data_IF_923326915500
#
_entry.id   IF_923326915500
#
_cell.length_a   1.000
_cell.length_b   1.000
_cell.length_c   1.000
_cell.angle_alpha   90.00
_cell.angle_beta   90.00
_cell.angle_gamma   90.00
#
_symmetry.space_group_name_H-M   'P 1'
#
loop_
_entity.id
_entity.type
_entity.pdbx_description
1 polymer ?
#
# COMPACT_ATOMS: atom_id res chain seq x y z
N UNK A 1 -2.82 4.25 -25.59
CA UNK A 1 -2.93 4.91 -24.17
C UNK A 1 -3.89 6.68 -23.74
N UNK A 2 -4.52 6.35 -22.85
CA UNK A 2 -5.23 7.26 -22.39
C UNK A 2 -4.77 8.47 -21.42
N UNK A 3 -5.92 9.32 -22.12
CA UNK A 3 -5.18 11.32 -20.99
C UNK A 3 -6.15 11.59 -20.48
N UNK A 4 -6.18 11.40 -19.11
CA UNK A 4 -7.13 12.08 -18.29
C UNK A 4 -7.04 12.94 -18.01
N UNK A 5 -8.20 13.73 -18.27
CA UNK A 5 -8.68 15.50 -18.09
C UNK A 5 -9.10 15.51 -16.45
N UNK A 6 -10.03 16.24 -15.82
CA UNK A 6 -10.77 17.08 -15.03
C UNK A 6 -11.68 16.00 -14.78
N UNK A 7 -12.56 15.61 -15.62
CA UNK A 7 -13.22 14.71 -15.69
C UNK A 7 -13.33 13.04 -14.84
N UNK A 8 -13.56 12.68 -13.52
CA UNK A 8 -13.86 11.87 -13.13
C UNK A 8 -14.09 10.79 -13.71
N UNK A 9 -13.22 10.30 -14.60
CA UNK A 9 -13.68 8.49 -15.47
C UNK A 9 -12.21 7.78 -15.32
N UNK A 10 -12.19 6.56 -15.30
CA UNK A 10 -11.12 5.94 -16.29
C UNK A 10 -12.08 4.81 -17.30
N UNK A 11 -10.80 4.81 -18.23
CA UNK A 11 -10.98 3.80 -19.52
C UNK A 11 -11.38 2.39 -18.74
N UNK A 12 -12.18 1.45 -19.66
CA UNK A 12 -12.36 -0.07 -19.18
C UNK A 12 -10.83 -0.69 -18.43
N UNK A 13 -10.73 -1.67 -17.88
CA UNK A 13 -9.19 -2.38 -17.29
C UNK A 13 -8.87 -3.16 -18.64
N UNK A 14 -9.92 -3.26 -19.18
CA UNK A 14 -9.44 -4.61 -20.72
C UNK A 14 -8.82 -3.91 -21.18
N UNK A 15 -8.88 -2.60 -21.35
CA UNK A 15 -7.84 -1.82 -22.52
C UNK A 15 -6.55 -1.74 -22.22
N UNK A 16 -6.27 -2.01 -21.32
CA UNK A 16 -4.90 -1.78 -20.63
C UNK A 16 -4.05 -2.42 -21.66
N UNK A 17 -2.97 -1.80 -21.82
CA UNK A 17 -1.26 -2.05 -22.83
C UNK A 17 -0.77 -3.14 -22.17
N UNK A 18 0.00 -4.46 -22.97
CA UNK A 18 0.75 -5.02 -22.68
C UNK A 18 1.89 -5.14 -21.55
N UNK A 19 1.90 -3.64 -21.01
CA UNK A 19 3.16 -2.92 -19.50
C UNK A 19 2.08 -2.96 -18.82
N UNK A 20 0.73 -3.00 -18.80
CA UNK A 20 0.41 -2.60 -17.93
C UNK A 20 -0.34 -1.26 -17.28
N UNK A 21 -0.04 -0.29 -17.83
CA UNK A 21 -0.46 0.67 -18.34
C UNK A 21 -2.00 1.13 -18.62
N UNK A 22 -2.73 1.92 -17.96
CA UNK A 22 -4.53 2.30 -18.46
C UNK A 22 -4.26 3.80 -19.49
N UNK A 23 -3.84 4.20 -18.32
CA UNK A 23 -3.94 5.92 -18.58
C UNK A 23 -2.57 6.58 -18.02
N UNK A 24 -2.70 7.93 -18.38
CA UNK A 24 -1.99 8.82 -18.14
C UNK A 24 -2.57 10.43 -17.52
N UNK A 25 -1.69 10.97 -16.39
CA UNK A 25 -2.25 12.34 -16.30
C UNK A 25 -3.57 12.19 -15.20
N UNK A 26 -4.14 13.13 -15.53
CA UNK A 26 -5.19 13.56 -13.85
C UNK A 26 -4.48 14.26 -13.10
N UNK A 27 -4.97 14.04 -12.01
CA UNK A 27 -4.81 13.93 -10.59
C UNK A 27 -4.93 13.41 -9.79
N UNK A 28 -4.44 13.43 -8.21
CA UNK A 28 -4.41 12.46 -6.81
C UNK A 28 -5.54 13.02 -6.42
N UNK A 29 -6.48 13.38 -6.60
CA UNK A 29 -7.94 14.06 -5.96
C UNK A 29 -8.44 12.77 -5.12
N UNK A 30 -8.80 12.66 -3.72
CA UNK A 30 -9.84 11.73 -3.38
C UNK A 30 -10.65 10.63 -4.05
N UNK A 31 -11.46 11.16 -4.56
CA UNK A 31 -12.57 10.92 -5.55
C UNK A 31 -11.93 9.83 -6.88
N UNK A 32 -11.07 10.56 -7.47
CA UNK A 32 -10.00 9.83 -8.51
C UNK A 32 -9.31 9.03 -7.87
N UNK A 33 -8.95 8.43 -6.23
CA UNK A 33 -8.21 7.82 -6.12
C UNK A 33 -9.23 6.53 -5.73
N UNK A 34 -10.00 6.82 -5.48
CA UNK A 34 -10.85 6.16 -4.94
C UNK A 34 -11.60 5.15 -6.29
N UNK A 35 -12.42 6.16 -7.37
CA UNK A 35 -12.42 5.53 -8.48
C UNK A 35 -11.65 4.22 -9.18
N UNK A 36 -10.27 4.58 -8.90
CA UNK A 36 -9.09 4.27 -9.68
C UNK A 36 -9.57 2.66 -8.53
N UNK A 37 -9.52 2.82 -7.16
CA UNK A 37 -9.14 1.48 -6.84
C UNK A 37 -10.48 0.59 -6.68
N UNK A 38 -12.00 1.14 -6.89
CA UNK A 38 -12.82 0.25 -7.27
C UNK A 38 -13.45 0.18 -8.47
N UNK A 39 -12.21 0.59 -9.27
CA UNK A 39 -12.14 0.04 -10.59
C UNK A 39 -11.12 -1.29 -11.14
N UNK A 40 -10.17 -0.92 -10.09
CA UNK A 40 -8.85 -2.17 -9.92
C UNK A 40 -7.51 -1.45 -10.17
N UNK A 41 -7.64 -0.28 -10.28
CA UNK A 41 -6.76 0.89 -10.84
C UNK A 41 -5.92 1.10 -9.75
N UNK A 42 -4.38 1.55 -10.06
CA UNK A 42 -3.69 2.07 -8.99
C UNK A 42 -2.62 3.13 -9.50
N UNK A 43 -2.34 4.09 -9.06
CA UNK A 43 -1.14 5.17 -9.81
C UNK A 43 0.00 4.46 -9.35
N UNK A 44 1.32 4.82 -10.10
CA UNK A 44 2.53 4.48 -10.05
C UNK A 44 3.44 5.17 -10.48
N UNK A 45 3.98 6.06 -10.66
CA UNK A 45 4.96 6.54 -11.24
C UNK A 45 5.96 7.25 -10.36
N UNK A 46 7.14 8.08 -11.26
CA UNK A 46 8.15 8.51 -10.05
C UNK A 46 8.72 10.05 -10.18
N UNK A 47 9.09 10.86 -9.42
CA UNK A 47 8.94 11.97 -9.15
C UNK A 47 9.96 13.07 -10.49
N UNK A 48 8.72 13.75 -10.91
CA UNK A 48 8.94 14.56 -11.57
C UNK A 48 8.01 13.63 -13.36
N UNK A 49 7.69 12.45 -13.22
CA UNK A 49 6.95 11.78 -14.11
C UNK A 49 5.26 11.89 -14.23
N UNK A 50 4.61 12.19 -15.24
CA UNK A 50 3.10 12.26 -14.94
C UNK A 50 2.75 11.24 -14.37
N UNK A 51 1.36 11.75 -13.31
CA UNK A 51 0.73 10.39 -13.29
C UNK A 51 0.73 9.23 -14.37
N UNK A 52 1.23 7.95 -13.87
CA UNK A 52 0.39 6.83 -14.75
C UNK A 52 -0.40 6.15 -13.75
N UNK A 53 -1.83 5.58 -14.48
CA UNK A 53 -2.23 4.15 -13.82
C UNK A 53 -2.56 3.09 -14.51
N UNK A 54 -2.38 2.12 -13.43
CA UNK A 54 -2.08 0.46 -13.95
C UNK A 54 -2.87 -0.21 -13.55
N UNK A 55 -3.50 -1.38 -14.42
CA UNK A 55 -4.27 -2.29 -14.11
C UNK A 55 -3.83 -3.54 -15.10
N UNK A 56 -2.38 -3.80 -14.18
CA UNK A 56 -1.87 -5.33 -14.73
C UNK A 56 -2.68 -6.67 -15.06
N UNK A 57 -2.17 -7.13 -16.32
CA UNK A 57 -2.72 -9.30 -16.38
C UNK A 57 -1.59 -9.56 -16.42
N UNK A 58 -1.09 -10.74 -15.36
CA UNK A 58 -1.98 -10.89 -14.53
C UNK A 58 -1.69 -10.09 -13.29
N UNK A 59 -2.78 -10.49 -12.41
CA UNK A 59 -2.93 -9.35 -11.00
C UNK A 59 -2.15 -10.22 -9.93
N UNK A 60 -1.43 -9.84 -9.05
CA UNK A 60 -0.91 -10.29 -7.97
C UNK A 60 -2.06 -10.36 -6.80
N UNK A 61 -2.57 -11.51 -6.47
CA UNK A 61 -3.53 -11.61 -5.17
C UNK A 61 -2.81 -12.17 -4.13
N UNK A 62 -3.67 -12.08 -2.69
CA UNK A 62 -3.06 -13.27 -1.98
C UNK A 62 -4.79 -13.56 -1.14
N UNK A 63 -4.71 -14.74 -1.10
CA UNK A 63 -5.73 -14.95 -0.63
C UNK A 63 -5.55 -15.33 0.60
N UNK A 64 -6.42 -14.93 2.13
CA UNK A 64 -5.58 -14.98 3.01
C UNK A 64 -5.14 -16.80 4.08
N UNK A 65 -5.81 -17.45 3.14
CA UNK A 65 -5.45 -18.90 3.48
C UNK A 65 -4.32 -19.66 3.14
N UNK A 66 -3.98 -18.75 2.10
CA UNK A 66 -2.58 -18.91 1.52
C UNK A 66 -1.89 -18.37 2.13
N UNK A 67 -2.11 -17.55 2.95
CA UNK A 67 -1.01 -17.30 3.89
C UNK A 67 0.31 -18.44 4.32
N UNK A 68 1.33 -18.51 4.24
CA UNK A 68 2.45 -18.87 4.89
C UNK A 68 3.25 -18.74 5.49
N UNK A 69 2.60 -19.06 7.12
CA UNK A 69 3.87 -18.16 8.13
C UNK A 69 4.07 -19.47 8.87
N UNK A 70 6.16 -19.21 8.57
CA UNK A 70 6.85 -19.79 8.56
C UNK A 70 7.16 -20.52 10.10
N UNK A 71 7.87 -21.68 10.48
CA UNK A 71 8.03 -21.77 11.43
C UNK A 71 8.87 -20.86 12.28
N UNK A 72 9.78 -20.06 11.72
CA UNK A 72 10.81 -19.60 12.32
C UNK A 72 10.14 -17.71 12.83
N UNK A 73 9.18 -17.57 12.12
CA UNK A 73 8.41 -16.34 12.03
C UNK A 73 7.46 -16.75 13.29
N UNK A 74 6.48 -18.27 13.66
CA UNK A 74 5.66 -17.92 14.46
C UNK A 74 6.59 -17.95 16.10
N UNK A 75 7.52 -18.52 16.08
CA UNK A 75 9.08 -18.42 17.40
C UNK A 75 8.96 -16.51 17.56
N UNK A 76 9.08 -16.02 16.38
CA UNK A 76 9.16 -14.08 16.55
C UNK A 76 8.21 -14.02 17.04
N UNK A 77 6.58 -13.83 16.88
CA UNK A 77 5.41 -13.98 16.77
C UNK A 77 5.62 -14.12 18.65
N UNK A 78 5.30 -15.12 19.04
CA UNK A 78 5.80 -15.77 20.37
C UNK A 78 6.26 -15.02 21.31
N UNK A 79 7.03 -14.41 20.92
CA UNK A 79 8.37 -13.62 22.02
C UNK A 79 7.71 -12.25 22.41
N UNK A 80 6.77 -12.23 21.41
CA UNK A 80 6.20 -10.56 22.00
C UNK A 80 7.11 -9.52 22.11
N UNK A 81 8.57 -9.55 21.17
CA UNK A 81 9.01 -8.42 21.13
C UNK A 81 8.91 -6.81 20.38
N UNK A 82 7.76 -7.57 19.51
CA UNK A 82 6.95 -6.11 19.14
C UNK A 82 6.07 -5.41 19.51
N UNK A 83 5.49 -4.13 19.40
CA UNK A 83 4.41 -3.56 19.73
C UNK A 83 3.38 -3.74 18.54
N UNK A 84 2.31 -4.26 18.19
CA UNK A 84 1.37 -3.51 17.25
C UNK A 84 1.05 -2.85 17.06
N UNK A 85 0.52 -1.79 16.51
CA UNK A 85 -0.59 -0.43 16.72
C UNK A 85 -1.47 -0.83 15.00
N UNK A 86 -2.49 0.25 14.78
CA UNK A 86 -3.39 0.34 13.64
C UNK A 86 -3.81 1.83 13.76
N UNK A 87 -3.47 2.45 12.50
CA UNK A 87 -3.82 3.86 12.43
C UNK A 87 -2.85 4.93 13.14
N UNK A 88 -2.30 3.98 13.90
CA UNK A 88 -1.45 5.07 15.30
C UNK A 88 -0.68 6.29 14.33
N UNK A 89 -0.07 6.17 13.15
CA UNK A 89 0.82 7.65 12.80
C UNK A 89 1.18 6.76 11.46
N UNK A 90 -0.08 6.82 10.53
CA UNK A 90 0.19 6.88 9.17
C UNK A 90 0.81 7.45 8.52
N UNK A 91 1.27 8.76 8.62
CA UNK A 91 1.82 9.63 7.83
C UNK A 91 3.44 8.55 8.07
N UNK A 92 3.84 8.48 9.50
CA UNK A 92 5.35 7.94 9.68
C UNK A 92 5.74 6.95 8.64
N UNK A 93 4.31 5.60 8.85
CA UNK A 93 4.47 4.58 8.14
C UNK A 93 5.10 4.69 6.55
N UNK A 94 4.07 5.79 5.78
CA UNK A 94 4.24 6.05 4.60
C UNK A 94 5.58 6.47 4.09
N UNK A 95 5.89 7.64 4.81
CA UNK A 95 7.51 8.26 4.98
C UNK A 95 8.43 7.33 5.11
N UNK A 96 8.53 6.37 6.13
CA UNK A 96 9.40 5.67 5.78
C UNK A 96 9.28 4.25 5.18
N UNK A 97 8.24 4.13 4.33
CA UNK A 97 7.78 3.41 3.07
C UNK A 97 8.72 4.36 1.66
N UNK A 98 8.82 5.32 1.84
CA UNK A 98 9.13 6.55 0.88
C UNK A 98 11.12 6.29 0.92
N UNK A 99 11.32 6.64 2.22
CA UNK A 99 12.83 6.61 2.52
C UNK A 99 13.61 5.36 2.78
N UNK A 100 13.04 4.06 2.66
CA UNK A 100 13.52 3.09 3.33
C UNK A 100 14.57 2.61 1.49
N UNK A 101 15.51 2.32 2.03
CA UNK A 101 16.56 1.86 0.77
C UNK A 101 16.32 0.17 0.65
N UNK A 102 16.28 0.02 -0.56
CA UNK A 102 16.06 -1.69 -1.04
C UNK A 102 17.05 -1.67 -2.30
N UNK A 103 18.07 -2.97 -2.01
CA UNK A 103 19.21 -3.02 -2.89
C UNK A 103 18.56 -3.21 -4.37
N UNK A 104 19.38 -2.74 -4.86
CA UNK A 104 19.08 -2.79 -6.51
C UNK A 104 17.75 -1.02 -6.76
N UNK A 105 17.60 -0.71 -6.40
CA UNK A 105 16.89 0.07 -6.45
C UNK A 105 17.39 1.79 -5.97
N UNK A 106 17.09 2.90 -7.06
CA UNK A 106 17.54 4.20 -6.75
C UNK A 106 17.08 4.87 -6.02
N UNK A 107 15.62 4.75 -5.37
CA UNK A 107 14.41 5.58 -4.58
C UNK A 107 13.12 4.36 -4.93
N UNK A 108 12.19 5.05 -4.37
CA UNK A 108 10.91 4.85 -4.51
C UNK A 108 9.98 5.47 -5.24
N UNK A 109 8.92 4.66 -5.29
CA UNK A 109 7.93 5.83 -6.67
C UNK A 109 6.74 6.53 -5.47
N UNK A 110 7.50 6.61 -4.56
CA UNK A 110 6.16 7.20 -3.05
C UNK A 110 6.84 8.74 -3.22
N UNK A 111 6.19 9.68 -4.13
CA UNK A 111 6.50 11.24 -4.12
C UNK A 111 5.68 11.51 -3.30
N UNK A 112 5.86 12.89 -3.10
CA UNK A 112 5.53 13.79 -1.86
C UNK A 112 3.95 13.70 -1.92
N UNK A 113 3.36 14.03 -3.72
CA UNK A 113 2.15 14.00 -3.76
C UNK A 113 1.58 12.97 -3.07
N UNK A 114 2.13 11.56 -3.73
CA UNK A 114 1.79 10.48 -2.82
C UNK A 114 1.09 10.25 -1.16
N UNK A 115 2.05 11.12 -0.51
CA UNK A 115 2.17 10.96 0.88
C UNK A 115 0.79 11.99 1.14
N UNK A 116 0.47 13.12 0.81
CA UNK A 116 -0.42 13.85 0.82
C UNK A 116 -2.05 13.02 0.24
N UNK A 117 -1.90 12.63 -0.86
CA UNK A 117 -3.27 12.16 -1.07
C UNK A 117 -3.50 10.66 -0.38
N UNK A 118 -2.52 10.25 -0.09
CA UNK A 118 -2.91 8.73 1.31
C UNK A 118 -2.99 9.41 2.21
N UNK A 119 -2.40 10.34 2.93
CA UNK A 119 -3.21 10.92 4.08
C UNK A 119 -4.18 11.37 4.21
N UNK A 120 -4.24 12.07 3.04
CA UNK A 120 -6.38 12.28 2.90
C UNK A 120 -7.34 11.42 2.88
N UNK A 121 -6.68 9.71 2.08
CA UNK A 121 -7.31 9.15 2.14
C UNK A 121 -7.57 7.91 3.26
N UNK A 122 -6.57 8.48 4.36
CA UNK A 122 -6.27 7.79 5.95
C UNK A 122 -7.00 8.95 6.83
N UNK A 123 -7.25 9.81 6.37
CA UNK A 123 -8.35 10.89 7.38
C UNK A 123 -9.46 10.74 7.09
N UNK A 124 -10.28 10.26 5.53
CA UNK A 124 -11.36 9.80 5.68
C UNK A 124 -11.67 8.24 5.53
N UNK A 125 -10.70 7.72 6.44
CA UNK A 125 -11.28 6.31 6.81
C UNK A 125 -10.66 5.45 5.54
N UNK A 126 -10.26 5.60 4.54
CA UNK A 126 -9.97 4.64 3.37
C UNK A 126 -8.95 4.01 3.44
N UNK A 127 -7.93 4.87 3.67
CA UNK A 127 -6.18 4.25 3.88
C UNK A 127 -5.86 3.69 5.46
N UNK A 128 -5.37 2.69 5.37
CA UNK A 128 -5.00 2.29 7.01
C UNK A 128 -3.38 2.02 7.29
N UNK A 129 -3.01 1.57 8.03
CA UNK A 129 -1.58 1.90 8.43
C UNK A 129 -1.77 0.14 9.83
N UNK A 130 -0.34 -0.25 9.86
CA UNK A 130 0.15 -1.04 10.60
C UNK A 130 1.63 -0.58 11.03
N UNK A 131 1.44 -0.30 11.98
CA UNK A 131 2.66 0.30 12.48
C UNK A 131 3.46 -1.24 13.66
N UNK A 132 4.42 -1.35 13.44
CA UNK A 132 5.58 -2.18 14.28
C UNK A 132 6.72 -1.26 15.24
N UNK A 133 6.40 -1.73 16.68
CA UNK A 133 7.09 -1.11 17.64
C UNK A 133 8.32 -1.60 18.29
N UNK A 134 9.34 -1.48 18.61
CA UNK A 134 10.33 -1.93 19.67
C UNK A 134 10.90 -0.62 19.88
N UNK A 135 11.25 -0.88 21.08
CA UNK A 135 11.79 0.23 22.82
C UNK A 135 11.10 1.68 22.24
N UNK A 136 9.69 1.68 22.15
CA UNK A 136 8.91 2.87 21.52
C UNK A 136 9.60 3.34 20.51
N UNK A 137 10.18 2.65 19.16
CA UNK A 137 10.72 3.22 17.40
C UNK A 137 9.87 2.56 17.08
N UNK A 138 9.45 3.32 15.96
CA UNK A 138 8.81 2.55 14.60
C UNK A 138 9.75 1.69 13.99
N UNK A 139 9.71 0.61 13.98
CA UNK A 139 10.68 0.17 13.52
C UNK A 139 9.88 -1.24 12.65
N UNK A 140 9.41 -0.97 11.67
CA UNK A 140 8.27 -1.58 10.58
C UNK A 140 6.61 -1.23 10.31
N UNK A 141 6.53 -1.34 9.78
CA UNK A 141 4.94 -1.06 8.85
C UNK A 141 4.60 -1.30 7.56
N UNK A 142 3.52 -1.10 7.43
CA UNK A 142 2.66 -1.12 6.04
C UNK A 142 1.81 -0.19 6.16
N UNK A 143 1.15 0.16 5.12
CA UNK A 143 -0.26 0.78 4.79
C UNK A 143 -0.83 0.19 3.22
N UNK A 144 -2.18 0.87 3.43
CA UNK A 144 -2.91 0.05 2.08
C UNK A 144 -4.00 1.07 2.41
N UNK A 145 -5.00 0.41 1.11
CA UNK A 145 -6.80 1.05 1.21
C UNK A 145 -7.55 -0.24 1.31
N UNK A 146 -8.43 0.60 2.21
CA UNK A 146 -9.39 -0.97 2.01
C UNK A 146 -10.69 -0.25 1.61
N UNK A 147 -11.20 -1.85 1.10
CA UNK A 147 -12.51 -1.18 0.66
C UNK A 147 -13.35 -2.27 1.17
N UNK A 148 -13.36 -2.52 2.19
CA UNK A 148 -14.36 -2.96 3.08
C UNK A 148 -14.58 -4.69 2.82
N UNK A 149 -14.18 -5.44 1.54
CA UNK A 149 -13.99 -6.57 1.08
C UNK A 149 -12.96 -7.29 0.50
N UNK A 150 -11.76 -5.69 0.39
CA UNK A 150 -10.68 -6.18 -0.25
C UNK A 150 -9.74 -5.32 0.49
N UNK A 151 -7.90 -5.89 0.88
CA UNK A 151 -7.44 -4.85 1.11
C UNK A 151 -6.28 -4.52 -0.01
N UNK A 152 -5.80 -3.41 -0.47
CA UNK A 152 -5.03 -3.50 -1.47
C UNK A 152 -3.47 -2.70 -0.85
N UNK A 153 -2.68 -3.50 -0.34
CA UNK A 153 -1.62 -3.60 -0.21
C UNK A 153 -0.89 -2.49 -0.82
N UNK A 154 -0.46 -1.56 -0.12
CA UNK A 154 0.56 -0.40 -1.16
C UNK A 154 2.39 -0.49 -1.09
N UNK A 155 2.57 -0.33 0.35
CA UNK A 155 3.79 -0.70 0.70
C UNK A 155 4.17 -0.85 2.14
N UNK A 156 5.26 -1.36 1.90
CA UNK A 156 5.82 -1.88 3.66
C UNK A 156 7.50 -1.81 3.57
N UNK A 157 7.67 -1.57 4.98
CA UNK A 157 9.16 -1.41 5.07
C UNK A 157 9.91 -2.32 6.73
N UNK A 158 11.07 -1.70 6.94
CA UNK A 158 11.45 -2.63 8.14
C UNK A 158 12.87 -1.94 7.77
N UNK A 159 12.87 -1.55 9.51
CA UNK A 159 14.03 -1.19 9.82
C UNK A 159 15.01 -1.63 10.75
N UNK A 160 14.22 -3.00 11.25
CA UNK A 160 14.39 -4.25 12.06
C UNK A 160 14.45 -5.67 11.34
N UNK A 161 15.00 -6.75 11.27
CA UNK A 161 14.68 -8.15 11.19
C UNK A 161 13.45 -8.57 11.76
N UNK A 162 12.67 -8.70 10.18
CA UNK A 162 10.95 -9.50 10.57
C UNK A 162 9.87 -8.85 10.89
N UNK A 163 10.18 -7.51 11.17
CA UNK A 163 9.06 -6.19 11.37
C UNK A 163 7.91 -5.84 10.54
N UNK A 164 8.56 -5.97 8.95
CA UNK A 164 7.33 -6.22 8.06
C UNK A 164 6.59 -7.27 7.67
N UNK A 165 7.50 -8.51 8.47
CA UNK A 165 6.13 -9.51 8.09
C UNK A 165 5.89 -9.67 9.85
N UNK A 166 6.13 -9.34 10.52
CA UNK A 166 5.01 -8.90 11.77
C UNK A 166 3.52 -7.98 11.42
N UNK A 167 4.18 -7.41 10.42
CA UNK A 167 2.39 -5.54 10.29
C UNK A 167 2.15 -6.53 9.22
N UNK A 168 2.42 -7.71 8.06
CA UNK A 168 1.77 -8.08 7.10
C UNK A 168 1.11 -9.31 7.89
N UNK A 169 1.68 -10.05 8.66
CA UNK A 169 0.67 -11.18 9.61
C UNK A 169 -0.13 -10.57 10.47
N UNK A 170 -0.15 -9.44 11.36
CA UNK A 170 -1.14 -8.51 11.90
C UNK A 170 -2.24 -8.07 11.40
N UNK A 171 -1.50 -7.49 9.89
CA UNK A 171 -2.78 -7.20 9.19
C UNK A 171 -3.95 -8.40 8.97
N UNK A 172 -3.36 -9.10 8.13
CA UNK A 172 -4.27 -10.56 7.29
C UNK A 172 -4.86 -11.06 8.75
N UNK A 173 -4.45 -11.38 10.30
CA UNK A 173 -5.37 -11.85 11.32
C UNK A 173 -6.36 -10.79 11.70
N UNK A 174 -6.18 -9.44 11.63
CA UNK A 174 -6.86 -8.31 11.87
C UNK A 174 -8.10 -8.74 10.96
N UNK A 175 -7.68 -8.32 9.64
CA UNK A 175 -8.98 -8.20 8.19
C UNK A 175 -9.47 -9.58 8.54
N UNK A 176 -8.97 -10.69 8.48
CA UNK A 176 -9.94 -11.92 9.01
C UNK A 176 -10.80 -11.84 10.22
N UNK A 177 -10.57 -11.38 11.27
CA UNK A 177 -11.30 -11.20 11.69
C UNK A 177 -12.59 -10.13 12.20
N UNK A 178 -12.44 -8.78 11.32
CA UNK A 178 -13.64 -8.03 11.15
C UNK A 178 -14.05 -7.88 9.81
N UNK A 179 -13.75 -8.27 8.75
CA UNK A 179 -14.41 -8.57 7.49
C UNK A 179 -15.09 -9.76 7.04
#
# INVERSE_FOLDING_TARGET
MYFLTKELYFPPVTETDFSGILAVGGDLSTERLLLAYNSGIFPWFEDGEPITWWAPDPRMVLLFDELIISKSMRNILNRNMFTVTFNRDFRAVITNCQTIKREGQNGTWITDDMIEAYCKLHELGHAQSVEVWQDDQLVGGLYGVDLGHIFCGESMFAKVSNASKVAFIKLVEYLKANN
#
